data_IF_575696319649
#
_entry.id   IF_575696319649
#
_cell.length_a   1.000
_cell.length_b   1.000
_cell.length_c   1.000
_cell.angle_alpha   90.00
_cell.angle_beta   90.00
_cell.angle_gamma   90.00
#
_symmetry.space_group_name_H-M   'P 1'
#
loop_
_entity.id
_entity.type
_entity.pdbx_description
1 polymer ?
#
# COMPACT_ATOMS: atom_id res chain seq x y z
N UNK A 1 23.86 -31.45 -8.34
CA UNK A 1 24.65 -30.79 -8.26
C UNK A 1 24.97 -30.61 -8.32
N UNK A 2 24.48 -30.25 -8.51
CA UNK A 2 24.27 -30.00 -7.80
C UNK A 2 23.89 -29.70 -8.47
N UNK A 3 23.86 -29.79 -8.06
CA UNK A 3 23.63 -28.91 -7.92
C UNK A 3 23.39 -28.60 -8.19
N UNK A 4 23.24 -29.01 -8.53
CA UNK A 4 23.40 -28.22 -8.05
C UNK A 4 22.75 -27.20 -8.47
N UNK A 5 22.23 -27.74 -8.41
CA UNK A 5 22.57 -27.50 -8.84
C UNK A 5 22.08 -26.70 -8.99
N UNK A 6 21.77 -26.54 -8.88
CA UNK A 6 21.70 -26.11 -9.17
C UNK A 6 21.23 -25.72 -9.45
N UNK A 7 20.82 -25.91 -9.33
CA UNK A 7 21.02 -25.17 -9.43
C UNK A 7 20.63 -24.48 -9.31
N UNK A 8 20.40 -24.56 -9.08
CA UNK A 8 20.24 -23.89 -9.32
C UNK A 8 19.95 -23.79 -9.33
N UNK A 9 19.52 -23.97 -9.72
CA UNK A 9 19.30 -23.36 -10.10
C UNK A 9 19.27 -22.58 -10.06
N UNK A 10 18.87 -23.16 -10.67
CA UNK A 10 18.79 -22.08 -10.16
C UNK A 10 18.51 -21.49 -10.36
N UNK A 11 18.27 -21.91 -11.08
CA UNK A 11 18.02 -21.46 -10.72
C UNK A 11 17.83 -20.65 -11.18
N UNK A 12 17.21 -20.56 -11.31
CA UNK A 12 16.97 -19.97 -11.19
C UNK A 12 16.22 -18.98 -11.59
N UNK A 13 15.74 -18.94 -11.27
CA UNK A 13 15.44 -18.36 -11.50
C UNK A 13 15.01 -18.11 -11.73
N UNK A 14 14.49 -18.75 -11.52
CA UNK A 14 14.75 -17.93 -11.65
C UNK A 14 14.32 -17.43 -11.98
N UNK A 15 13.47 -18.05 -12.18
CA UNK A 15 13.22 -17.67 -12.53
C UNK A 15 12.55 -17.38 -12.36
N UNK A 16 12.07 -17.06 -12.31
CA UNK A 16 11.53 -16.49 -12.11
C UNK A 16 11.83 -16.01 -11.86
N UNK A 17 10.75 -15.98 -12.84
CA UNK A 17 11.10 -15.69 -13.11
C UNK A 17 10.61 -15.44 -12.95
N UNK A 18 10.05 -15.34 -13.50
CA UNK A 18 9.11 -15.03 -13.60
C UNK A 18 8.76 -15.02 -13.45
N UNK A 19 8.41 -15.35 -13.63
CA UNK A 19 7.75 -15.77 -13.03
C UNK A 19 7.25 -14.82 -12.40
N UNK A 20 7.25 -15.05 -12.65
CA UNK A 20 7.26 -14.76 -12.71
C UNK A 20 6.52 -13.81 -12.88
N UNK A 21 6.60 -13.69 -12.96
CA UNK A 21 5.89 -13.49 -12.84
C UNK A 21 4.82 -13.55 -12.57
N UNK A 22 4.88 -14.11 -13.03
CA UNK A 22 3.24 -14.20 -13.02
C UNK A 22 3.04 -14.08 -11.51
N UNK A 23 3.46 -13.51 -10.35
CA UNK A 23 3.31 -13.70 -9.60
C UNK A 23 2.24 -12.99 -9.23
N UNK A 24 1.52 -13.25 -9.16
CA UNK A 24 -0.09 -12.85 -9.07
C UNK A 24 0.47 -11.21 -8.01
N UNK A 25 0.36 -10.48 -8.50
CA UNK A 25 0.58 -9.32 -7.89
C UNK A 25 -0.84 -9.11 -6.45
N UNK A 26 -0.67 -10.34 -6.26
CA UNK A 26 -1.89 -10.21 -5.24
C UNK A 26 -1.69 -10.26 -3.72
N UNK A 27 -0.64 -10.39 -3.41
CA UNK A 27 -0.33 -10.69 -2.05
C UNK A 27 -0.08 -8.83 -1.78
N UNK A 28 -0.75 -8.42 -0.80
CA UNK A 28 -0.58 -6.61 -0.32
C UNK A 28 0.39 -6.47 0.01
N UNK A 29 0.96 -7.54 1.14
CA UNK A 29 2.18 -7.12 1.79
C UNK A 29 3.32 -7.40 0.89
N UNK A 30 4.44 -6.83 1.17
CA UNK A 30 5.82 -7.36 0.41
C UNK A 30 6.93 -6.17 1.31
N UNK A 31 8.37 -6.67 1.19
CA UNK A 31 9.64 -5.77 1.26
C UNK A 31 9.98 -5.13 0.37
N UNK A 32 10.25 -3.85 0.62
CA UNK A 32 10.80 -2.86 0.10
C UNK A 32 11.79 -2.14 1.41
N UNK A 33 13.64 -1.90 0.83
CA UNK A 33 14.53 -1.73 1.40
C UNK A 33 14.31 -1.55 3.21
N UNK A 34 13.84 -2.85 3.34
CA UNK A 34 14.07 -3.14 4.72
C UNK A 34 12.37 -2.72 5.62
N UNK A 35 11.37 -2.26 4.94
CA UNK A 35 10.13 -1.90 5.49
C UNK A 35 9.41 -2.90 4.64
N UNK A 36 8.11 -3.28 5.33
CA UNK A 36 7.02 -3.80 5.12
C UNK A 36 6.34 -3.22 4.55
N UNK A 37 5.63 -3.39 3.44
CA UNK A 37 5.43 -2.10 2.50
C UNK A 37 3.13 -3.13 1.79
N UNK A 38 2.59 -2.35 2.59
CA UNK A 38 1.25 -2.60 1.97
C UNK A 38 0.30 -2.16 1.23
N UNK A 39 0.19 -2.69 0.00
CA UNK A 39 -0.64 -1.91 -1.00
C UNK A 39 -1.59 -2.45 -1.05
N UNK A 40 -3.14 -1.59 -0.99
CA UNK A 40 -3.75 -1.65 -1.20
C UNK A 40 -5.13 -1.61 -1.86
N UNK A 41 -4.51 -1.82 -3.53
CA UNK A 41 -5.05 -2.36 -4.44
C UNK A 41 -6.08 -3.13 -4.58
N UNK A 42 -5.48 -4.49 -3.78
CA UNK A 42 -6.97 -5.43 -3.75
C UNK A 42 -7.57 -5.54 -2.77
N UNK A 43 -6.88 -4.67 -1.64
CA UNK A 43 -7.86 -4.48 -0.12
C UNK A 43 -8.90 -3.49 -0.50
N UNK A 44 -8.61 -2.67 -1.13
CA UNK A 44 -9.70 -1.33 -1.39
C UNK A 44 -10.17 -1.12 -2.53
N UNK A 45 -10.50 -1.91 -3.27
CA UNK A 45 -10.78 -2.07 -4.59
C UNK A 45 -12.31 -1.07 -4.36
N UNK A 46 -12.90 -1.24 -3.79
CA UNK A 46 -14.35 -1.17 -3.65
C UNK A 46 -14.10 0.58 -3.12
N UNK A 47 -13.40 0.72 -2.68
CA UNK A 47 -13.42 2.38 -2.34
C UNK A 47 -13.23 3.11 -3.01
N UNK A 48 -13.83 4.14 -3.48
CA UNK A 48 -13.67 5.35 -4.49
C UNK A 48 -13.47 6.52 -4.17
N UNK A 49 -13.10 7.41 -4.93
CA UNK A 49 -12.68 8.40 -5.07
C UNK A 49 -14.11 9.68 -5.92
N UNK A 50 -14.17 10.52 -5.70
CA UNK A 50 -14.81 11.24 -6.83
C UNK A 50 -14.49 10.44 -8.31
N UNK A 51 -13.55 10.17 -9.26
CA UNK A 51 -13.78 9.20 -10.48
C UNK A 51 -13.22 7.80 -10.30
N UNK A 52 -12.99 7.30 -8.83
CA UNK A 52 -12.27 5.65 -8.53
C UNK A 52 -11.43 5.66 -8.07
N UNK A 53 -10.81 4.47 -7.75
CA UNK A 53 -9.89 4.03 -6.82
C UNK A 53 -9.05 5.05 -6.42
N UNK A 54 -8.27 4.70 -5.07
CA UNK A 54 -7.26 5.71 -4.57
C UNK A 54 -6.55 4.94 -4.26
N UNK A 55 -5.75 3.80 -4.25
CA UNK A 55 -4.67 2.47 -3.92
C UNK A 55 -4.26 3.52 -3.55
N UNK A 56 -3.01 3.39 -2.19
CA UNK A 56 -2.14 3.65 -1.68
C UNK A 56 -1.03 2.62 -0.97
N UNK A 57 0.02 3.20 -0.70
CA UNK A 57 1.51 2.18 -0.64
C UNK A 57 1.74 2.41 0.74
N UNK A 58 1.72 1.39 1.86
CA UNK A 58 1.88 1.81 2.82
C UNK A 58 3.52 1.69 3.30
N UNK A 59 4.08 2.13 3.95
CA UNK A 59 5.54 1.42 4.58
C UNK A 59 5.78 1.74 6.18
N UNK A 60 6.25 0.59 6.31
CA UNK A 60 6.03 0.33 7.97
C UNK A 60 7.27 -0.03 8.34
N UNK A 61 8.03 0.56 9.45
CA UNK A 61 9.26 -0.51 9.86
C UNK A 61 8.83 -0.14 11.12
N UNK A 62 9.57 -1.00 12.08
CA UNK A 62 9.55 -1.29 13.66
C UNK A 62 7.95 -1.54 13.81
N UNK A 63 7.04 -1.51 13.50
CA UNK A 63 5.84 -1.37 13.92
C UNK A 63 5.18 0.22 13.76
N UNK A 64 5.99 0.64 12.57
CA UNK A 64 5.40 2.54 12.49
C UNK A 64 5.44 2.58 10.84
N UNK A 65 4.46 3.52 10.85
CA UNK A 65 4.08 4.00 9.60
C UNK A 65 5.01 5.31 9.19
N UNK A 66 6.21 4.81 8.30
CA UNK A 66 7.53 5.43 7.98
C UNK A 66 6.29 6.55 6.71
N UNK A 67 5.89 5.84 5.89
CA UNK A 67 5.28 6.84 4.53
C UNK A 67 3.99 6.56 3.96
N UNK A 68 3.58 6.81 3.66
CA UNK A 68 2.40 6.60 2.52
C UNK A 68 2.44 7.23 1.42
N UNK A 69 2.14 6.38 0.21
CA UNK A 69 2.51 7.07 -1.14
C UNK A 69 1.00 6.55 -1.51
N UNK A 70 0.25 7.74 -2.26
CA UNK A 70 -0.33 7.59 -3.29
C UNK A 70 -0.04 6.98 -4.56
N UNK A 71 -0.83 5.54 -4.99
CA UNK A 71 -0.36 4.94 -6.36
C UNK A 71 -1.52 5.98 -7.12
N UNK A 72 -1.18 5.29 -9.01
CA UNK A 72 -1.91 6.17 -9.78
C UNK A 72 -3.19 5.88 -9.57
N UNK A 73 -3.82 7.07 -9.93
CA UNK A 73 -5.37 6.63 -9.75
C UNK A 73 -5.82 8.10 -10.89
N UNK A 74 -7.25 7.94 -11.20
CA UNK A 74 -8.18 8.43 -11.90
C UNK A 74 -8.58 9.99 -11.60
N UNK A 75 -8.05 10.74 -9.79
CA UNK A 75 -8.88 11.94 -9.61
C UNK A 75 -8.31 12.99 -10.61
N UNK A 76 -8.65 14.12 -10.52
CA UNK A 76 -8.59 14.75 -10.94
C UNK A 76 -7.39 15.62 -10.44
N UNK A 77 -6.50 15.84 -10.67
CA UNK A 77 -4.91 15.81 -10.35
C UNK A 77 -4.95 17.16 -8.80
N UNK A 78 -5.47 18.52 -9.83
CA UNK A 78 -5.92 19.30 -8.33
C UNK A 78 -6.39 19.29 -7.15
N UNK A 79 -7.33 18.76 -7.11
CA UNK A 79 -8.13 18.07 -6.01
C UNK A 79 -7.46 17.25 -5.26
N UNK A 80 -6.90 16.01 -5.89
CA UNK A 80 -6.44 15.02 -5.55
C UNK A 80 -4.85 15.32 -4.38
N UNK A 81 -4.21 16.39 -5.29
CA UNK A 81 -3.32 17.38 -4.40
C UNK A 81 -3.27 17.61 -3.33
N UNK A 82 -4.73 18.36 -3.06
CA UNK A 82 -5.24 18.68 -1.83
C UNK A 82 -5.62 17.28 -1.11
N UNK A 83 -6.08 16.30 -1.41
CA UNK A 83 -6.52 15.05 -0.68
C UNK A 83 -5.36 14.45 -0.11
N UNK A 84 -4.38 14.38 -0.43
CA UNK A 84 -2.67 13.73 -0.36
C UNK A 84 -2.31 14.01 1.20
N UNK A 85 -3.02 15.51 1.25
CA UNK A 85 -2.38 16.20 2.80
C UNK A 85 -2.68 15.03 3.74
N UNK A 86 -3.82 14.44 3.66
CA UNK A 86 -4.13 13.38 5.05
C UNK A 86 -3.04 12.09 4.96
N UNK A 87 -2.68 12.02 4.17
CA UNK A 87 -1.29 10.82 4.03
C UNK A 87 -0.19 11.28 4.85
N UNK A 88 -0.21 12.40 5.34
CA UNK A 88 1.02 13.04 6.12
C UNK A 88 0.68 12.80 7.63
N UNK A 89 -0.75 12.62 7.88
CA UNK A 89 -0.98 12.51 9.15
C UNK A 89 -0.55 10.93 9.79
N UNK A 90 -0.71 10.41 9.28
CA UNK A 90 -0.16 8.47 9.32
C UNK A 90 0.99 8.61 9.96
N UNK A 91 1.89 9.43 9.13
CA UNK A 91 3.89 9.30 9.20
C UNK A 91 4.54 9.47 10.48
N UNK A 92 4.82 8.84 11.58
CA UNK A 92 5.64 8.53 12.27
C UNK A 92 4.41 7.87 13.59
N UNK A 93 3.14 7.70 13.02
CA UNK A 93 2.29 6.72 13.97
C UNK A 93 2.74 4.98 14.01
N UNK A 94 2.48 4.59 15.22
CA UNK A 94 2.40 3.15 15.39
C UNK A 94 1.08 3.00 14.68
N UNK A 95 1.92 1.87 13.88
CA UNK A 95 0.73 0.76 13.03
C UNK A 95 -0.79 1.01 13.48
N UNK A 96 -1.14 0.72 14.54
CA UNK A 96 -2.26 0.11 15.50
C UNK A 96 -3.12 1.06 15.71
N UNK A 97 -2.08 2.38 16.29
CA UNK A 97 -2.84 3.42 16.64
C UNK A 97 -3.40 4.33 15.49
N UNK A 98 -2.44 4.19 13.99
CA UNK A 98 -3.04 4.89 12.92
C UNK A 98 -4.24 4.04 12.42
N UNK A 99 -4.23 2.77 12.36
CA UNK A 99 -5.08 2.02 12.40
C UNK A 99 -6.95 2.18 12.29
N UNK A 100 -6.62 3.28 13.57
CA UNK A 100 -7.58 3.85 14.59
C UNK A 100 -7.91 4.96 14.67
N UNK A 101 -6.98 6.66 13.80
CA UNK A 101 -7.42 7.60 14.23
C UNK A 101 -8.73 7.84 13.30
N UNK A 102 -9.23 8.86 13.29
CA UNK A 102 -9.67 9.52 12.85
C UNK A 102 -9.44 10.81 11.84
N UNK A 103 -9.27 10.94 10.52
CA UNK A 103 -8.63 12.02 9.79
C UNK A 103 -10.16 12.41 9.21
N UNK A 104 -9.93 13.42 9.36
CA UNK A 104 -11.17 14.17 8.42
C UNK A 104 -10.47 14.49 6.85
N UNK A 105 -11.74 14.72 6.57
CA UNK A 105 -11.61 15.01 4.78
C UNK A 105 -11.20 16.57 4.54
N UNK A 106 -10.80 16.77 3.94
CA UNK A 106 -9.76 17.94 3.36
C UNK A 106 -11.09 18.93 2.16
N UNK A 107 -11.01 20.01 2.93
CA UNK A 107 -12.66 21.09 2.09
C UNK A 107 -11.76 21.13 0.76
N UNK A 108 -12.99 20.83 -0.15
CA UNK A 108 -12.70 20.89 -1.22
C UNK A 108 -12.12 19.52 -2.28
N UNK A 109 -11.76 19.11 -1.13
CA UNK A 109 -11.33 17.37 -1.91
C UNK A 109 -12.11 16.24 -1.14
N UNK A 110 -13.17 16.46 -0.87
CA UNK A 110 -13.46 15.50 -0.01
C UNK A 110 -13.94 14.26 0.26
N UNK A 111 -14.20 13.64 -1.14
CA UNK A 111 -14.41 12.71 -1.58
C UNK A 111 -12.70 11.54 -2.02
N UNK A 112 -12.25 12.28 -2.59
CA UNK A 112 -10.85 11.98 -2.89
C UNK A 112 -10.11 11.54 -1.34
N UNK A 113 -9.91 12.42 -0.39
CA UNK A 113 -9.25 12.87 0.82
C UNK A 113 -10.14 11.29 2.06
N UNK A 114 -11.28 10.80 2.34
CA UNK A 114 -12.10 10.22 2.16
C UNK A 114 -11.97 9.03 2.11
N UNK A 115 -11.75 8.58 0.63
CA UNK A 115 -11.04 7.70 -0.05
C UNK A 115 -9.81 7.23 0.47
N UNK A 116 -8.73 7.77 0.46
CA UNK A 116 -7.15 7.91 0.75
C UNK A 116 -7.42 7.16 2.04
N UNK A 117 -8.36 8.14 2.90
CA UNK A 117 -8.22 7.64 4.66
C UNK A 117 -8.74 6.23 4.94
N UNK A 118 -9.83 6.11 3.78
CA UNK A 118 -10.20 4.82 3.92
C UNK A 118 -9.24 3.13 3.32
N UNK A 119 -8.53 3.90 2.08
CA UNK A 119 -7.49 2.48 1.53
C UNK A 119 -6.26 2.61 3.19
N UNK A 120 -5.99 3.51 3.33
CA UNK A 120 -4.76 3.76 4.61
C UNK A 120 -5.65 2.68 5.74
N UNK A 121 -6.69 2.86 5.85
CA UNK A 121 -7.29 2.12 7.28
C UNK A 121 -7.64 1.02 6.98
N UNK A 122 -7.81 0.14 5.84
CA UNK A 122 -7.78 -1.48 4.98
C UNK A 122 -6.72 -1.83 5.19
N UNK A 123 -5.74 -0.99 4.85
CA UNK A 123 -3.99 -1.41 4.93
C UNK A 123 -3.86 -1.82 5.82
N UNK A 124 -3.76 -0.97 6.82
CA UNK A 124 -3.26 -1.29 8.08
C UNK A 124 -4.07 -2.16 9.10
N UNK A 125 -5.46 -2.38 9.11
CA UNK A 125 -6.08 -3.61 9.44
C UNK A 125 -5.53 -4.66 8.87
N UNK A 126 -5.40 -4.83 7.59
CA UNK A 126 -4.92 -5.80 6.72
C UNK A 126 -3.22 -6.11 7.74
N UNK A 127 -2.66 -5.13 7.66
CA UNK A 127 -0.71 -5.70 8.31
C UNK A 127 -0.91 -6.00 9.54
N UNK A 128 -2.22 -5.90 10.58
CA UNK A 128 -1.98 -5.73 11.74
C UNK A 128 -2.67 -7.74 12.18
N UNK A 129 -3.64 -7.93 11.14
CA UNK A 129 -3.87 -9.00 10.92
C UNK A 129 -2.95 -9.98 10.30
N UNK A 130 -2.16 -10.01 9.60
CA UNK A 130 -1.08 -10.52 8.86
C UNK A 130 0.37 -10.16 9.53
N UNK A 131 0.80 -9.62 10.66
CA UNK A 131 1.92 -9.25 11.18
C UNK A 131 2.37 -10.61 11.55
#
# INVERSE_FOLDING_TARGET
>A
MKKKTMMKAAGFLAAVALLASAMPATDPISKESGATVVNTTTLAKEVRGFMGATPVKIYIKKGKVVKVEALKNQETPQYFSRAKAVLAQYEGKAANKAAKMKVDGVTGATYSSRALVKNVQAGLKYYEAHR
#
